data_IF_411303485338
#
_entry.id   IF_411303485338
#
_cell.length_a   1.000
_cell.length_b   1.000
_cell.length_c   1.000
_cell.angle_alpha   90.00
_cell.angle_beta   90.00
_cell.angle_gamma   90.00
#
_symmetry.space_group_name_H-M   'P 1'
#
loop_
_entity.id
_entity.type
_entity.pdbx_description
1 polymer ?
#
# COMPACT_ATOMS: atom_id res chain seq x y z
N UNK A 1 -36.67 -19.12 -9.20
CA UNK A 1 -36.13 -18.01 -9.74
C UNK A 1 -35.33 -18.14 -10.63
N UNK A 2 -35.05 -18.45 -12.40
CA UNK A 2 -33.95 -18.88 -13.12
C UNK A 2 -32.98 -17.22 -13.14
N UNK A 3 -31.79 -17.52 -13.01
CA UNK A 3 -30.42 -16.14 -12.66
C UNK A 3 -30.92 -15.18 -13.89
N UNK A 4 -30.82 -15.72 -15.09
CA UNK A 4 -31.63 -14.83 -16.00
C UNK A 4 -32.69 -13.77 -16.04
N UNK A 5 -33.39 -14.38 -15.35
CA UNK A 5 -35.22 -13.35 -15.16
C UNK A 5 -34.59 -12.39 -13.80
N UNK A 6 -33.82 -12.87 -12.98
CA UNK A 6 -33.62 -11.70 -12.30
C UNK A 6 -32.23 -10.84 -12.62
N UNK A 7 -31.36 -11.04 -13.63
CA UNK A 7 -30.98 -9.60 -14.19
C UNK A 7 -31.46 -9.28 -15.18
N UNK A 8 -32.32 -9.42 -16.26
CA UNK A 8 -32.99 -9.08 -16.71
C UNK A 8 -34.49 -7.66 -16.35
N UNK A 9 -34.75 -8.26 -15.33
CA UNK A 9 -34.92 -7.03 -14.17
C UNK A 9 -34.07 -6.25 -13.79
N UNK A 10 -32.95 -6.63 -13.26
CA UNK A 10 -31.88 -5.89 -12.57
C UNK A 10 -31.28 -5.00 -13.52
N UNK A 11 -31.05 -5.04 -14.79
CA UNK A 11 -30.77 -4.25 -16.16
C UNK A 11 -31.74 -3.30 -16.07
N UNK A 12 -33.24 -3.34 -16.04
CA UNK A 12 -34.46 -2.91 -16.24
C UNK A 12 -34.20 -1.79 -15.43
N UNK A 13 -34.04 -2.05 -14.20
CA UNK A 13 -33.40 -0.84 -12.77
C UNK A 13 -32.35 -0.07 -13.14
N UNK A 14 -31.43 -0.58 -13.42
CA UNK A 14 -30.06 0.31 -13.71
C UNK A 14 -29.93 0.21 -15.34
N UNK A 15 -30.84 0.97 -15.66
CA UNK A 15 -30.35 1.29 -17.17
C UNK A 15 -30.06 2.38 -17.90
N UNK A 16 -30.43 3.31 -16.75
CA UNK A 16 -29.10 4.69 -17.35
C UNK A 16 -27.74 4.43 -16.69
N UNK A 17 -27.70 3.37 -15.69
CA UNK A 17 -26.08 2.69 -15.20
C UNK A 17 -25.39 2.43 -16.14
N UNK A 18 -26.27 1.34 -17.04
CA UNK A 18 -25.68 0.06 -17.93
C UNK A 18 -26.26 0.19 -19.09
N UNK A 19 -24.89 0.33 -19.97
CA UNK A 19 -25.32 -0.14 -21.55
C UNK A 19 -25.02 -1.46 -22.13
N UNK A 20 -25.64 -1.76 -23.03
CA UNK A 20 -25.87 -3.07 -23.90
C UNK A 20 -24.92 -3.17 -25.09
N UNK A 21 -24.54 -3.56 -25.28
CA UNK A 21 -24.14 -3.98 -26.70
C UNK A 21 -24.34 -5.39 -27.53
N UNK A 22 -26.40 -4.90 -28.43
CA UNK A 22 -26.15 -6.23 -29.19
C UNK A 22 -25.89 -6.75 -30.65
N UNK A 23 -24.46 -5.83 -31.02
CA UNK A 23 -23.79 -6.20 -31.92
C UNK A 23 -22.63 -6.89 -32.27
N UNK A 24 -22.51 -7.89 -31.01
CA UNK A 24 -21.91 -9.21 -30.67
C UNK A 24 -22.39 -10.02 -30.87
N UNK A 25 -21.87 -11.99 -30.57
CA UNK A 25 -22.09 -12.66 -31.17
C UNK A 25 -23.04 -13.08 -29.45
N UNK A 26 -22.62 -12.67 -28.41
CA UNK A 26 -23.87 -12.65 -27.37
C UNK A 26 -24.02 -11.17 -26.60
N UNK A 27 -25.10 -10.79 -26.07
CA UNK A 27 -25.31 -9.52 -25.45
C UNK A 27 -24.57 -9.28 -23.82
N UNK A 28 -24.01 -8.27 -24.33
CA UNK A 28 -22.33 -7.55 -23.63
C UNK A 28 -23.16 -6.42 -23.08
N UNK A 29 -22.94 -6.55 -21.62
CA UNK A 29 -23.40 -5.19 -20.91
C UNK A 29 -22.10 -4.64 -20.66
N UNK A 30 -22.29 -2.76 -20.51
CA UNK A 30 -20.75 -2.23 -20.08
C UNK A 30 -21.78 -0.89 -18.50
N UNK A 31 -20.55 -0.60 -18.17
CA UNK A 31 -21.09 0.89 -17.34
C UNK A 31 -21.38 2.14 -18.33
N UNK A 32 -22.53 2.69 -18.61
CA UNK A 32 -22.23 4.30 -18.79
C UNK A 32 -22.24 5.03 -17.25
N UNK A 33 -22.36 4.74 -16.56
CA UNK A 33 -22.17 5.54 -15.20
C UNK A 33 -20.83 4.77 -14.11
N UNK A 34 -19.70 4.81 -14.25
CA UNK A 34 -19.01 3.84 -13.19
C UNK A 34 -19.20 4.29 -11.93
N UNK A 35 -19.46 5.83 -11.41
CA UNK A 35 -19.31 6.27 -10.06
C UNK A 35 -20.64 5.69 -9.76
N UNK A 36 -21.46 5.89 -10.17
CA UNK A 36 -23.11 6.15 -9.35
C UNK A 36 -23.53 4.43 -9.39
N UNK A 37 -22.71 3.19 -9.98
CA UNK A 37 -22.58 1.56 -9.91
C UNK A 37 -21.89 1.35 -8.61
N UNK A 38 -20.71 1.76 -8.46
CA UNK A 38 -20.35 2.25 -7.22
C UNK A 38 -20.67 2.22 -6.24
N UNK A 39 -21.77 3.24 -6.04
CA UNK A 39 -22.69 3.62 -4.95
C UNK A 39 -23.53 2.30 -4.80
N UNK A 40 -24.21 1.63 -5.21
CA UNK A 40 -25.14 0.36 -5.72
C UNK A 40 -24.23 -1.05 -5.30
N UNK A 41 -22.53 -0.80 -5.24
CA UNK A 41 -21.57 -1.78 -5.22
C UNK A 41 -21.36 -1.59 -3.18
N UNK A 42 -21.42 -0.15 -2.81
CA UNK A 42 -21.18 0.12 -1.23
C UNK A 42 -22.33 -0.11 -0.57
N UNK A 43 -23.42 0.10 -1.06
CA UNK A 43 -24.45 -0.68 -0.23
C UNK A 43 -24.67 -2.27 0.04
N UNK A 44 -24.04 -2.55 -0.99
CA UNK A 44 -24.11 -4.32 -0.87
C UNK A 44 -23.11 -4.55 -0.48
N UNK A 45 -21.96 -4.33 0.04
CA UNK A 45 -20.84 -4.73 0.46
C UNK A 45 -21.17 -5.20 2.00
N UNK A 46 -22.13 -4.72 2.37
CA UNK A 46 -22.28 -4.85 4.11
C UNK A 46 -22.97 -6.36 4.25
N UNK A 47 -23.79 -6.51 3.20
CA UNK A 47 -24.21 -8.18 3.06
C UNK A 47 -23.37 -9.26 2.97
N UNK A 48 -21.67 -8.65 2.39
CA UNK A 48 -20.75 -10.01 2.60
C UNK A 48 -19.34 -9.98 2.77
N UNK A 49 -19.86 -8.75 3.95
CA UNK A 49 -18.30 -8.09 4.60
C UNK A 49 -17.34 -8.92 5.20
N UNK A 50 -18.13 -10.16 5.77
CA UNK A 50 -17.23 -11.67 6.32
C UNK A 50 -16.79 -12.27 5.17
N UNK A 51 -17.13 -12.65 4.31
CA UNK A 51 -16.64 -13.34 3.18
C UNK A 51 -15.73 -12.68 2.26
N UNK A 52 -15.96 -11.79 1.96
CA UNK A 52 -15.17 -10.65 1.37
C UNK A 52 -13.54 -10.43 2.38
N UNK A 53 -14.06 -10.21 3.42
CA UNK A 53 -12.40 -10.02 4.76
C UNK A 53 -11.59 -11.24 4.19
N UNK A 54 -12.64 -12.87 4.46
CA UNK A 54 -11.44 -13.61 4.16
C UNK A 54 -11.11 -14.36 2.67
N UNK A 55 -11.98 -14.19 2.01
CA UNK A 55 -11.25 -14.10 0.54
C UNK A 55 -10.29 -13.28 0.19
N UNK A 56 -9.81 -12.02 0.84
CA UNK A 56 -9.08 -11.21 0.31
C UNK A 56 -7.63 -11.80 1.29
N UNK A 57 -7.72 -12.00 2.55
CA UNK A 57 -6.99 -12.78 3.36
C UNK A 57 -7.02 -13.64 2.54
N UNK A 58 -7.20 -15.07 2.21
CA UNK A 58 -6.60 -15.65 1.16
C UNK A 58 -5.77 -15.56 0.09
N UNK A 59 -6.59 -14.39 -0.56
CA UNK A 59 -5.95 -13.91 -1.73
C UNK A 59 -4.17 -14.23 -2.16
N UNK A 60 -3.18 -13.53 -1.30
CA UNK A 60 -2.23 -13.55 -1.39
C UNK A 60 -1.47 -14.81 -1.60
N UNK A 61 -2.20 -15.51 -0.72
CA UNK A 61 -1.39 -16.77 -0.97
C UNK A 61 -1.56 -18.03 -1.91
N UNK A 62 -3.21 -17.86 -2.15
CA UNK A 62 -3.50 -18.06 -3.33
C UNK A 62 -3.17 -17.70 -4.94
N UNK A 63 -2.56 -16.03 -4.86
CA UNK A 63 -2.27 -15.72 -5.64
C UNK A 63 -0.68 -16.15 -6.53
N UNK A 64 0.14 -16.15 -5.38
CA UNK A 64 1.40 -16.70 -5.48
C UNK A 64 1.69 -17.76 -5.98
N UNK A 65 0.63 -18.48 -6.45
CA UNK A 65 0.68 -19.25 -7.43
C UNK A 65 1.40 -20.70 -6.68
N UNK A 66 2.04 -21.73 -7.57
CA UNK A 66 2.64 -22.92 -7.19
C UNK A 66 1.36 -24.10 -7.28
N UNK A 67 2.00 -25.59 -6.96
CA UNK A 67 1.13 -26.58 -6.52
C UNK A 67 -0.06 -26.07 -5.60
N UNK A 68 -1.50 -27.02 -5.70
CA UNK A 68 -2.05 -26.96 -4.86
C UNK A 68 -2.20 -27.36 -3.48
N UNK A 69 -0.89 -27.69 -3.06
CA UNK A 69 -0.02 -27.46 -1.88
C UNK A 69 -0.14 -26.74 -1.37
N UNK A 70 0.80 -25.63 -1.96
CA UNK A 70 1.46 -24.52 -1.70
C UNK A 70 0.09 -23.02 -1.56
N UNK A 71 -0.66 -23.60 -1.88
CA UNK A 71 -1.66 -22.55 -1.70
C UNK A 71 -2.88 -22.82 -0.60
N UNK A 72 -1.98 -23.36 0.43
CA UNK A 72 -3.19 -23.51 1.59
C UNK A 72 -2.58 -22.54 2.75
N UNK A 73 -3.64 -21.99 3.34
CA UNK A 73 -3.65 -21.11 4.38
C UNK A 73 -3.78 -21.74 5.92
N UNK A 74 -2.86 -22.12 6.73
CA UNK A 74 -2.92 -22.60 8.12
C UNK A 74 -4.06 -21.72 8.72
N UNK A 75 -5.08 -22.29 9.80
CA UNK A 75 -6.04 -21.32 10.43
C UNK A 75 -5.45 -20.18 11.71
N UNK A 76 -4.65 -20.29 11.95
CA UNK A 76 -3.89 -19.71 12.77
C UNK A 76 -3.49 -18.59 11.47
N UNK A 77 -2.46 -18.71 10.40
CA UNK A 77 -2.46 -17.54 9.55
C UNK A 77 -3.49 -16.88 9.45
N UNK A 78 -4.43 -17.17 8.93
CA UNK A 78 -5.87 -16.62 8.47
C UNK A 78 -6.34 -16.32 9.26
N UNK A 79 -6.40 -16.14 10.54
CA UNK A 79 -7.42 -15.67 11.90
C UNK A 79 -6.19 -14.71 12.13
N UNK A 80 -4.82 -14.63 12.03
CA UNK A 80 -3.65 -13.33 12.25
C UNK A 80 -4.36 -12.14 11.05
N UNK A 81 -4.49 -12.57 9.65
CA UNK A 81 -4.98 -11.69 8.69
C UNK A 81 -6.16 -10.80 8.67
N UNK A 82 -7.43 -12.01 8.77
CA UNK A 82 -8.42 -11.81 9.17
C UNK A 82 -8.56 -10.41 9.98
N UNK A 83 -8.15 -10.59 11.45
CA UNK A 83 -8.04 -9.69 12.41
C UNK A 83 -7.36 -8.62 12.35
N UNK A 84 -6.05 -8.69 11.29
CA UNK A 84 -5.56 -7.32 11.05
C UNK A 84 -6.52 -6.52 10.38
N UNK A 85 -6.76 -7.23 8.85
CA UNK A 85 -7.97 -6.78 7.86
C UNK A 85 -9.12 -5.88 8.44
N UNK A 86 -10.05 -6.94 9.10
CA UNK A 86 -11.11 -6.24 10.18
C UNK A 86 -10.72 -5.24 11.02
N UNK A 87 -9.47 -5.45 11.62
CA UNK A 87 -9.39 -3.98 12.68
C UNK A 87 -8.66 -2.58 11.74
N UNK A 88 -8.23 -3.13 10.82
CA UNK A 88 -7.88 -1.94 9.60
C UNK A 88 -9.41 -0.77 8.95
N UNK A 89 -10.30 -2.07 8.44
CA UNK A 89 -11.24 -1.33 7.83
C UNK A 89 -11.98 -0.99 8.98
N UNK A 90 -12.10 -0.94 10.21
CA UNK A 90 -13.25 -0.80 11.42
C UNK A 90 -14.30 0.26 11.19
N UNK A 91 -13.22 1.48 10.86
CA UNK A 91 -13.70 2.95 10.26
C UNK A 91 -14.89 2.70 9.56
N UNK A 92 -14.92 2.18 8.54
CA UNK A 92 -15.40 2.12 7.02
C UNK A 92 -16.55 1.00 7.22
N UNK A 93 -16.67 -0.21 7.99
CA UNK A 93 -17.40 -1.36 7.94
C UNK A 93 -17.68 -1.51 9.60
N UNK A 94 -19.67 -2.12 9.58
CA UNK A 94 -19.91 -2.67 10.65
C UNK A 94 -19.98 -4.09 10.52
N UNK A 95 -19.21 -4.41 12.03
CA UNK A 95 -19.35 -5.83 12.06
C UNK A 95 -20.20 -6.41 12.50
N UNK A 96 -20.73 -7.71 13.07
CA UNK A 96 -21.70 -8.73 13.57
C UNK A 96 -20.97 -8.40 15.08
N UNK A 97 -21.79 -8.69 16.07
CA UNK A 97 -21.56 -8.99 17.28
C UNK A 97 -20.84 -10.37 17.56
N UNK A 98 -20.01 -10.48 18.17
CA UNK A 98 -19.13 -12.04 18.32
C UNK A 98 -17.78 -11.81 18.78
N UNK A 99 -16.78 -13.08 18.57
CA UNK A 99 -15.61 -12.34 18.79
C UNK A 99 -15.37 -12.73 17.25
N UNK A 100 -13.66 -12.19 16.30
CA UNK A 100 -13.64 -12.50 15.43
C UNK A 100 -13.18 -13.49 14.52
N UNK A 101 -12.94 -14.62 16.03
CA UNK A 101 -12.94 -16.30 15.46
C UNK A 101 -14.36 -16.88 15.35
N UNK A 102 -15.16 -16.11 16.17
CA UNK A 102 -16.28 -16.85 16.20
C UNK A 102 -16.81 -16.79 14.65
N UNK A 103 -16.72 -15.18 14.31
CA UNK A 103 -17.24 -14.94 12.94
C UNK A 103 -16.42 -15.44 11.69
N UNK A 104 -14.75 -15.75 11.75
CA UNK A 104 -14.38 -16.57 11.18
C UNK A 104 -15.25 -18.17 10.63
N UNK A 105 -15.04 -18.83 11.99
CA UNK A 105 -15.66 -20.65 11.93
C UNK A 105 -17.00 -20.42 11.24
N UNK A 106 -17.79 -19.44 11.85
CA UNK A 106 -19.00 -19.44 10.64
C UNK A 106 -18.76 -19.26 9.00
N UNK A 107 -18.32 -18.00 8.75
CA UNK A 107 -17.72 -17.38 7.49
C UNK A 107 -17.58 -18.49 6.51
N UNK A 108 -16.23 -19.28 7.56
CA UNK A 108 -15.78 -20.61 6.81
C UNK A 108 -16.74 -22.06 6.47
N UNK A 109 -17.85 -22.22 7.37
CA UNK A 109 -18.86 -22.96 7.10
C UNK A 109 -19.38 -22.82 5.98
N UNK A 110 -20.18 -21.04 6.09
CA UNK A 110 -20.78 -20.88 5.12
C UNK A 110 -20.43 -21.27 3.63
N UNK A 111 -18.68 -20.46 3.27
CA UNK A 111 -18.35 -20.74 2.40
C UNK A 111 -17.64 -22.10 2.03
N UNK A 112 -17.82 -22.90 3.20
CA UNK A 112 -17.37 -24.61 2.78
C UNK A 112 -18.31 -25.19 1.46
N UNK A 113 -17.56 -26.26 0.78
CA UNK A 113 -18.02 -26.66 0.19
C UNK A 113 -18.68 -25.88 -1.70
N UNK A 114 -18.55 -24.93 -1.51
CA UNK A 114 -18.57 -23.66 -2.90
C UNK A 114 -17.56 -23.37 -3.09
N UNK A 115 -16.59 -22.42 -2.17
CA UNK A 115 -15.51 -22.01 -2.22
C UNK A 115 -14.21 -22.51 -1.52
N UNK A 116 -13.99 -22.37 -0.85
CA UNK A 116 -13.06 -23.17 0.39
C UNK A 116 -13.55 -24.47 0.80
N UNK A 117 -12.02 -25.58 1.08
CA UNK A 117 -12.36 -26.24 1.54
C UNK A 117 -11.45 -26.37 2.70
N UNK A 118 -12.04 -27.09 3.93
CA UNK A 118 -10.86 -27.13 5.22
C UNK A 118 -10.79 -28.36 5.49
N UNK A 119 -9.21 -28.63 5.96
CA UNK A 119 -9.48 -29.48 7.02
C UNK A 119 -8.83 -29.04 8.56
N UNK A 120 -8.63 -30.05 9.04
CA UNK A 120 -8.27 -29.56 10.94
C UNK A 120 -7.03 -28.88 11.08
N UNK A 121 -5.73 -28.18 9.92
CA UNK A 121 -4.65 -27.50 10.07
C UNK A 121 -4.77 -26.73 8.80
N UNK A 122 -5.42 -26.83 7.74
CA UNK A 122 -5.24 -25.87 6.64
C UNK A 122 -6.94 -25.73 5.71
N UNK A 123 -6.68 -24.22 4.90
CA UNK A 123 -7.77 -23.60 4.17
C UNK A 123 -7.56 -23.64 2.77
N UNK A 124 -7.89 -23.71 2.04
CA UNK A 124 -7.82 -23.82 0.50
C UNK A 124 -8.72 -23.81 -0.14
N UNK A 125 -8.80 -23.23 -1.33
CA UNK A 125 -9.85 -23.04 -2.57
C UNK A 125 -10.38 -24.54 -3.02
N UNK A 126 -11.85 -24.48 -2.99
CA UNK A 126 -12.48 -25.84 -3.45
C UNK A 126 -12.23 -26.35 -5.02
N UNK A 127 -11.64 -27.60 -5.64
CA UNK A 127 -11.41 -27.68 -6.66
C UNK A 127 -12.65 -27.48 -7.74
N UNK A 128 -13.60 -27.08 -7.42
CA UNK A 128 -14.78 -26.73 -8.27
C UNK A 128 -14.90 -25.10 -8.09
N UNK A 129 -13.80 -24.23 -7.29
CA UNK A 129 -13.61 -22.47 -7.79
C UNK A 129 -12.47 -23.12 -8.18
N UNK A 130 -10.86 -23.71 -8.21
CA UNK A 130 -9.97 -23.74 -9.06
C UNK A 130 -10.31 -24.14 -10.70
N UNK A 131 -11.46 -25.08 -11.16
CA UNK A 131 -12.01 -25.85 -12.27
C UNK A 131 -13.02 -24.72 -13.30
N UNK A 132 -13.52 -23.07 -12.23
CA UNK A 132 -13.65 -21.94 -12.79
C UNK A 132 -12.70 -21.16 -13.36
N UNK A 133 -11.98 -21.17 -13.60
CA UNK A 133 -10.73 -21.02 -14.09
C UNK A 133 -10.57 -19.51 -13.51
N UNK A 134 -8.75 -19.07 -12.80
CA UNK A 134 -8.76 -17.95 -12.66
C UNK A 134 -8.24 -17.59 -14.11
N UNK A 135 -8.88 -17.34 -15.35
CA UNK A 135 -7.89 -16.31 -16.18
C UNK A 135 -7.34 -15.42 -15.82
N UNK A 136 -5.90 -15.41 -15.85
CA UNK A 136 -5.37 -14.67 -15.64
C UNK A 136 -5.92 -12.78 -16.30
N UNK A 137 -5.97 -12.09 -15.00
CA UNK A 137 -6.23 -11.04 -14.94
C UNK A 137 -4.55 -10.22 -15.20
N UNK A 138 -3.64 -10.79 -15.35
CA UNK A 138 -2.17 -10.62 -15.60
C UNK A 138 -1.90 -9.27 -16.39
N UNK A 139 -1.50 -8.25 -15.26
CA UNK A 139 -0.30 -7.34 -15.78
C UNK A 139 -0.40 -6.44 -17.01
N UNK A 140 -1.40 -6.61 -18.01
CA UNK A 140 -1.19 -6.03 -19.54
C UNK A 140 -2.72 -5.80 -19.95
N UNK A 141 -3.50 -5.02 -19.31
CA UNK A 141 -4.65 -3.79 -19.65
C UNK A 141 -5.20 -3.71 -18.79
N UNK A 142 -4.82 -1.89 -18.19
CA UNK A 142 -5.39 -0.34 -18.37
C UNK A 142 -6.69 -1.06 -19.03
N UNK A 143 -8.05 0.51 -18.45
CA UNK A 143 -8.60 0.45 -17.07
C UNK A 143 -10.12 0.41 -17.42
N UNK A 144 -9.52 -0.91 -18.41
CA UNK A 144 -11.36 -1.98 -18.84
C UNK A 144 -12.40 -2.40 -18.57
N UNK A 145 -11.32 -3.07 -17.21
CA UNK A 145 -12.00 -4.48 -16.85
C UNK A 145 -13.00 -4.33 -16.01
N UNK A 146 -13.35 -2.85 -14.92
CA UNK A 146 -13.86 -2.64 -14.18
C UNK A 146 -15.87 -3.59 -13.68
N UNK A 147 -16.00 -4.05 -15.26
CA UNK A 147 -17.50 -3.88 -15.65
C UNK A 147 -17.31 -5.26 -16.25
N UNK A 148 -16.66 -5.73 -16.84
CA UNK A 148 -16.27 -7.38 -17.70
C UNK A 148 -16.49 -8.11 -16.33
N UNK A 149 -15.99 -8.12 -15.36
CA UNK A 149 -16.16 -8.50 -14.36
C UNK A 149 -18.01 -8.67 -13.80
N UNK A 150 -18.37 -7.60 -14.08
CA UNK A 150 -20.06 -7.21 -12.95
C UNK A 150 -21.00 -7.72 -14.15
N UNK A 151 -20.71 -8.04 -15.53
CA UNK A 151 -21.71 -7.60 -16.45
C UNK A 151 -21.27 -9.47 -17.22
N UNK A 152 -20.22 -9.81 -17.56
CA UNK A 152 -19.66 -11.32 -17.79
C UNK A 152 -20.41 -12.24 -17.01
N UNK A 153 -20.82 -11.65 -15.85
CA UNK A 153 -21.62 -12.70 -14.82
C UNK A 153 -22.96 -12.90 -15.30
N UNK A 154 -23.28 -12.22 -16.55
CA UNK A 154 -24.82 -12.55 -17.15
C UNK A 154 -24.35 -12.68 -18.36
N UNK A 155 -23.44 -12.96 -18.82
CA UNK A 155 -23.27 -13.16 -20.75
C UNK A 155 -23.21 -14.70 -20.89
N UNK A 156 -24.44 -15.49 -21.39
CA UNK A 156 -24.80 -16.96 -22.26
C UNK A 156 -23.86 -17.57 -23.01
N UNK A 157 -22.61 -17.53 -22.71
CA UNK A 157 -21.86 -18.28 -23.58
C UNK A 157 -21.54 -19.66 -23.06
N UNK A 158 -22.77 -20.93 -23.07
CA UNK A 158 -22.46 -22.28 -22.84
C UNK A 158 -22.49 -22.51 -21.60
N UNK A 159 -23.62 -22.75 -20.82
CA UNK A 159 -23.58 -23.77 -19.55
C UNK A 159 -22.64 -24.91 -19.57
N UNK A 160 -21.08 -24.50 -18.73
CA UNK A 160 -20.84 -25.14 -17.91
C UNK A 160 -19.77 -24.27 -16.66
N UNK A 161 -20.99 -24.52 -15.60
CA UNK A 161 -20.18 -23.52 -14.54
C UNK A 161 -18.93 -22.79 -13.68
N UNK A 162 -18.96 -21.98 -14.98
CA UNK A 162 -18.28 -20.66 -14.53
C UNK A 162 -18.38 -19.50 -15.13
N UNK A 163 -18.87 -18.85 -13.89
CA UNK A 163 -19.49 -17.46 -13.82
C UNK A 163 -17.94 -16.61 -13.01
N UNK A 164 -17.61 -15.62 -12.68
CA UNK A 164 -16.59 -15.05 -11.97
C UNK A 164 -16.61 -15.53 -10.83
N UNK A 165 -15.37 -15.73 -10.57
CA UNK A 165 -14.66 -17.04 -9.02
C UNK A 165 -15.46 -15.80 -7.88
N UNK A 166 -16.51 -16.53 -7.18
CA UNK A 166 -16.76 -16.00 -6.32
C UNK A 166 -16.23 -15.40 -5.49
N UNK A 167 -14.74 -16.47 -5.59
CA UNK A 167 -13.79 -15.28 -4.74
C UNK A 167 -13.13 -14.07 -5.46
N UNK A 168 -12.85 -14.26 -6.32
CA UNK A 168 -12.66 -12.59 -7.03
C UNK A 168 -13.95 -11.84 -6.74
N UNK A 169 -15.32 -11.80 -6.89
CA UNK A 169 -16.44 -10.90 -6.61
C UNK A 169 -16.56 -10.59 -5.12
N UNK A 170 -16.09 -11.47 -3.87
CA UNK A 170 -15.88 -11.25 -2.55
C UNK A 170 -14.68 -10.41 -2.57
N UNK A 171 -13.43 -10.36 -3.41
CA UNK A 171 -12.72 -9.41 -3.34
C UNK A 171 -12.77 -8.32 -4.30
N UNK A 172 -13.30 -8.20 -4.69
CA UNK A 172 -14.23 -6.68 -5.70
C UNK A 172 -14.87 -5.93 -4.86
N UNK A 173 -15.19 -6.14 -3.61
CA UNK A 173 -16.04 -5.56 -3.06
C UNK A 173 -15.65 -4.74 -2.14
N UNK A 174 -14.07 -5.10 -1.65
CA UNK A 174 -13.57 -4.73 -0.50
C UNK A 174 -11.61 -4.07 -1.17
N UNK A 175 -10.79 -4.36 -1.99
CA UNK A 175 -9.98 -4.10 -2.75
C UNK A 175 -9.98 -2.47 -3.25
N UNK A 176 -10.90 -1.74 -3.31
CA UNK A 176 -10.63 -0.13 -3.16
C UNK A 176 -10.60 0.53 -2.05
N UNK A 177 -10.86 -0.38 -0.58
CA UNK A 177 -10.68 0.32 0.42
C UNK A 177 -9.23 -0.08 0.94
N UNK A 178 -9.03 -1.39 0.59
CA UNK A 178 -7.62 -1.46 0.46
C UNK A 178 -6.40 -1.23 -0.01
N UNK A 179 -7.28 -1.28 -1.21
CA UNK A 179 -5.89 0.42 -2.02
C UNK A 179 -6.02 1.64 -1.52
N UNK A 180 -6.84 2.28 -0.92
CA UNK A 180 -7.04 3.43 0.21
C UNK A 180 -6.06 3.64 1.29
N UNK A 181 -6.39 2.31 1.60
CA UNK A 181 -5.31 2.23 3.37
C UNK A 181 -4.22 2.25 2.81
N UNK A 182 -3.78 1.64 1.99
CA UNK A 182 -2.22 1.59 1.38
C UNK A 182 -1.70 2.56 0.64
N UNK A 183 -2.80 3.67 -0.04
CA UNK A 183 -2.64 5.05 -0.64
C UNK A 183 -2.24 6.33 0.29
N UNK A 184 -2.82 5.72 1.33
CA UNK A 184 -2.86 6.50 2.41
C UNK A 184 -1.46 5.96 3.11
N UNK A 185 -1.26 4.79 3.47
CA UNK A 185 0.18 4.51 4.69
C UNK A 185 1.58 5.32 3.47
N UNK A 186 1.29 5.06 1.91
CA UNK A 186 2.39 5.52 1.08
C UNK A 186 2.20 6.72 1.08
N UNK A 187 1.50 7.61 0.93
CA UNK A 187 1.48 8.95 1.06
C UNK A 187 2.84 9.06 2.54
N UNK A 188 2.19 8.90 3.17
CA UNK A 188 3.12 9.26 4.86
C UNK A 188 4.69 9.27 4.45
N UNK A 189 4.87 8.44 3.56
CA UNK A 189 6.37 8.53 3.31
C UNK A 189 6.99 10.18 3.34
N UNK A 190 5.76 10.92 2.48
CA UNK A 190 6.24 12.12 2.10
C UNK A 190 6.38 13.34 2.97
N UNK A 191 6.22 12.91 4.32
CA UNK A 191 6.06 13.42 6.12
C UNK A 191 7.92 13.28 6.54
N UNK A 192 8.57 12.28 6.01
CA UNK A 192 9.59 12.05 6.07
C UNK A 192 10.52 13.41 6.22
N UNK A 193 11.19 13.33 7.81
CA UNK A 193 12.39 14.28 7.90
C UNK A 193 13.00 14.69 6.70
N UNK A 194 13.75 15.61 6.02
CA UNK A 194 14.58 15.78 4.99
C UNK A 194 15.84 15.58 5.33
N UNK A 195 17.01 14.92 5.14
CA UNK A 195 18.10 14.82 5.73
C UNK A 195 18.77 16.61 5.66
N UNK A 196 19.77 16.80 6.67
CA UNK A 196 20.36 18.21 7.41
C UNK A 196 21.59 18.19 5.75
N UNK A 197 21.21 19.52 4.65
CA UNK A 197 22.36 19.73 4.05
C UNK A 197 23.69 19.49 4.82
N UNK A 198 24.30 18.52 4.42
CA UNK A 198 25.70 18.32 4.86
C UNK A 198 26.61 19.77 4.91
N UNK A 199 27.18 20.07 6.28
CA UNK A 199 28.01 21.14 6.20
C UNK A 199 28.73 21.45 4.86
N UNK A 200 28.62 22.84 3.97
CA UNK A 200 29.50 22.57 2.89
C UNK A 200 30.98 22.46 3.56
N UNK A 201 31.77 21.76 3.01
CA UNK A 201 33.15 21.58 3.39
C UNK A 201 34.25 23.19 3.19
N UNK A 202 34.39 23.90 4.00
CA UNK A 202 35.48 25.16 4.04
C UNK A 202 35.89 25.27 2.82
N UNK A 203 35.07 26.59 2.07
CA UNK A 203 36.00 26.57 0.60
C UNK A 203 37.44 26.92 0.99
N UNK A 204 38.13 25.55 0.68
CA UNK A 204 39.96 25.54 0.80
C UNK A 204 40.60 27.02 0.20
N UNK A 205 40.88 27.93 0.92
CA UNK A 205 41.82 29.04 0.43
C UNK A 205 42.52 28.87 -0.49
N UNK A 206 42.28 28.86 -1.84
CA UNK A 206 42.85 28.81 -2.83
C UNK A 206 44.67 29.86 -2.68
N UNK A 207 45.53 29.54 -1.88
CA UNK A 207 47.06 30.00 -2.09
C UNK A 207 47.86 29.44 -3.43
N UNK A 208 47.81 30.58 -3.86
CA UNK A 208 48.36 30.77 -5.56
C UNK A 208 49.80 30.25 -5.34
N UNK A 209 49.98 29.90 -6.47
CA UNK A 209 51.18 28.72 -6.91
C UNK A 209 52.95 29.12 -6.31
N UNK A 210 53.50 28.01 -6.40
CA UNK A 210 54.90 27.73 -6.72
C UNK A 210 55.99 28.69 -6.75
N UNK A 211 57.30 28.52 -6.32
CA UNK A 211 58.38 28.90 -7.02
C UNK A 211 59.32 27.72 -5.89
N UNK A 212 60.11 27.31 -6.44
CA UNK A 212 60.74 25.72 -6.04
C UNK A 212 62.21 26.45 -5.84
N UNK A 213 62.73 25.72 -4.44
CA UNK A 213 64.05 25.11 -4.48
C UNK A 213 64.48 23.88 -3.55
N UNK A 214 65.31 23.00 -4.16
CA UNK A 214 66.16 21.91 -2.90
C UNK A 214 67.28 22.21 -2.33
N UNK A 215 68.60 21.60 -2.04
CA UNK A 215 68.03 21.34 -0.88
C UNK A 215 69.20 21.51 0.02
N UNK A 216 69.33 21.48 1.22
CA UNK A 216 70.72 21.37 2.17
C UNK A 216 70.31 20.41 3.69
N UNK A 217 71.68 19.89 4.10
CA UNK A 217 71.78 18.51 5.16
C UNK A 217 71.92 18.72 6.15
N UNK A 218 72.29 18.17 7.69
CA UNK A 218 71.98 17.93 8.63
C UNK A 218 72.16 18.36 9.76
N UNK A 219 71.64 18.51 10.99
CA UNK A 219 72.28 18.94 12.69
C UNK A 219 71.69 18.89 13.42
N UNK A 220 71.22 18.16 14.60
CA UNK A 220 71.49 18.10 15.88
C UNK A 220 70.39 18.57 17.07
N UNK A 221 69.85 17.91 17.46
CA UNK A 221 69.64 17.84 19.11
C UNK A 221 68.57 18.84 19.61
N UNK A 222 67.71 17.88 20.55
CA UNK A 222 66.77 18.84 21.43
C UNK A 222 65.69 18.15 21.61
N UNK A 223 65.53 17.41 22.81
CA UNK A 223 64.38 16.80 23.50
C UNK A 223 64.22 17.67 24.56
N UNK A 224 62.99 18.19 25.16
CA UNK A 224 62.25 17.73 26.22
C UNK A 224 60.69 17.74 26.41
N UNK A 225 60.13 16.69 26.71
CA UNK A 225 59.05 16.59 26.90
C UNK A 225 58.10 17.82 27.59
N UNK A 226 56.88 17.40 26.68
CA UNK A 226 55.42 18.17 27.08
C UNK A 226 54.63 17.07 26.99
N UNK A 227 54.07 16.29 28.22
CA UNK A 227 53.20 15.13 27.41
C UNK A 227 51.74 15.76 27.40
N UNK A 228 51.13 16.19 26.03
CA UNK A 228 49.32 16.63 26.02
C UNK A 228 49.06 15.36 26.46
N UNK A 229 47.28 15.81 27.09
CA UNK A 229 46.81 14.40 27.40
C UNK A 229 45.99 13.86 25.74
N UNK A 230 45.81 12.98 25.55
CA UNK A 230 44.95 12.63 24.36
C UNK A 230 43.96 13.30 24.16
N UNK A 231 43.61 13.40 23.04
CA UNK A 231 42.05 14.15 22.30
C UNK A 231 40.99 12.99 22.80
N UNK A 232 40.12 14.03 23.60
CA UNK A 232 39.27 13.15 24.04
C UNK A 232 38.64 13.33 22.84
N UNK A 233 37.70 11.47 23.02
CA UNK A 233 37.64 11.24 22.15
C UNK A 233 36.07 11.67 21.66
N UNK A 234 35.58 12.28 20.65
CA UNK A 234 34.89 12.92 20.33
C UNK A 234 33.80 11.96 20.35
N UNK A 235 32.63 11.79 21.73
CA UNK A 235 31.52 11.07 21.48
C UNK A 235 30.78 11.07 19.88
N UNK A 236 30.59 10.04 19.42
CA UNK A 236 29.78 9.87 18.19
C UNK A 236 28.63 11.33 18.61
N UNK A 237 28.47 11.95 17.53
CA UNK A 237 27.27 13.04 17.52
C UNK A 237 25.74 12.11 18.01
N UNK A 238 25.29 12.21 18.45
CA UNK A 238 24.00 11.37 19.04
C UNK A 238 23.12 11.70 17.79
N UNK A 239 22.58 10.59 16.94
CA UNK A 239 21.47 10.96 15.92
C UNK A 239 20.30 11.71 16.58
N UNK A 240 20.48 12.82 16.54
CA UNK A 240 19.64 13.80 16.72
C UNK A 240 18.32 13.34 15.88
N UNK A 241 17.41 12.21 15.83
CA UNK A 241 16.73 11.80 14.78
C UNK A 241 15.55 13.23 14.95
N UNK A 242 15.59 14.13 13.39
CA UNK A 242 15.25 14.80 13.22
C UNK A 242 13.56 14.91 13.48
N UNK A 243 12.82 15.70 13.98
CA UNK A 243 11.33 15.25 14.07
C UNK A 243 10.66 15.64 12.94
N UNK A 244 9.80 15.10 12.89
CA UNK A 244 8.72 15.09 11.78
C UNK A 244 8.15 16.52 11.74
N UNK A 245 8.34 16.84 10.62
CA UNK A 245 7.54 17.85 9.80
C UNK A 245 5.98 18.38 10.08
N UNK A 246 5.56 19.01 10.73
CA UNK A 246 4.22 19.61 10.59
C UNK A 246 3.55 19.98 9.19
N UNK A 247 2.47 19.50 8.47
CA UNK A 247 2.25 19.92 6.71
C UNK A 247 0.93 20.25 7.32
N UNK A 248 0.16 21.43 6.50
CA UNK A 248 -0.96 21.28 6.36
C UNK A 248 -1.99 20.32 5.77
N UNK A 249 -3.15 20.04 6.97
CA UNK A 249 -4.21 19.16 6.45
C UNK A 249 -4.68 19.16 5.41
N UNK A 250 -5.01 20.18 4.71
CA UNK A 250 -5.34 20.44 3.12
C UNK A 250 -4.51 19.89 2.12
N UNK A 251 -3.26 20.50 1.87
CA UNK A 251 -2.35 20.47 1.44
C UNK A 251 -1.88 19.00 1.19
N UNK A 252 -1.78 18.67 2.53
CA UNK A 252 -1.41 17.11 2.58
C UNK A 252 -2.36 15.68 1.18
N UNK A 253 -3.92 16.15 2.41
CA UNK A 253 -4.75 15.62 1.54
C UNK A 253 -5.16 15.75 -0.70
N UNK A 254 -4.72 17.65 -0.65
CA UNK A 254 -4.71 17.38 -2.57
C UNK A 254 -3.76 16.72 -2.98
N UNK A 255 -2.25 16.35 -1.82
CA UNK A 255 -1.33 16.03 -2.35
C UNK A 255 -1.35 14.59 -2.72
N UNK A 256 -1.86 13.64 -1.57
CA UNK A 256 -2.47 12.68 -1.70
C UNK A 256 -3.87 11.69 -2.75
N UNK A 257 -4.22 13.23 -2.99
CA UNK A 257 -5.32 12.25 -3.95
C UNK A 257 -4.41 12.78 -5.54
N UNK A 258 -3.54 13.54 -5.38
CA UNK A 258 -2.65 14.04 -6.79
C UNK A 258 -1.89 12.58 -7.02
N UNK A 259 -1.48 11.81 -5.52
CA UNK A 259 -0.23 10.59 -6.01
C UNK A 259 -1.69 10.31 -6.45
N UNK A 260 -2.52 9.28 -6.01
CA UNK A 260 -3.45 8.75 -5.99
C UNK A 260 -3.83 8.67 -7.40
N UNK A 261 -4.42 9.77 -8.00
CA UNK A 261 -3.80 9.92 -9.76
C UNK A 261 -3.25 9.03 -10.59
N UNK A 262 -1.63 10.06 -9.79
CA UNK A 262 -0.93 9.15 -10.55
C UNK A 262 -0.42 7.51 -10.95
N UNK A 263 -0.50 6.84 -9.81
CA UNK A 263 -0.40 5.68 -9.36
C UNK A 263 -1.73 4.80 -10.33
N UNK A 264 -2.89 5.45 -10.48
CA UNK A 264 -3.79 5.25 -11.13
C UNK A 264 -3.62 5.26 -12.61
N UNK A 265 -3.27 6.13 -12.90
CA UNK A 265 -2.73 5.90 -14.69
C UNK A 265 -1.60 5.37 -15.34
N UNK A 266 -0.66 5.17 -13.78
CA UNK A 266 0.67 4.44 -13.89
C UNK A 266 0.23 2.87 -13.88
N UNK A 267 -1.22 2.49 -13.47
CA UNK A 267 -1.34 1.38 -13.29
C UNK A 267 -0.95 0.63 -12.01
N UNK A 268 -0.26 1.47 -11.33
CA UNK A 268 0.17 0.69 -9.66
C UNK A 268 -1.06 0.98 -8.75
N UNK A 269 -2.54 1.75 -9.01
CA UNK A 269 -3.55 1.61 -8.48
C UNK A 269 -4.67 1.23 -9.32
N UNK A 270 -5.37 0.03 -9.44
CA UNK A 270 -6.46 -0.84 -9.84
C UNK A 270 -7.46 0.15 -9.58
N UNK A 271 -8.36 0.80 -8.56
CA UNK A 271 -9.25 1.47 -8.30
C UNK A 271 -9.38 3.23 -7.92
N UNK A 272 -10.03 3.48 -9.18
CA UNK A 272 -9.63 5.24 -9.04
C UNK A 272 -10.95 5.41 -7.62
N UNK A 273 -11.98 4.44 -7.23
CA UNK A 273 -12.26 4.59 -5.94
C UNK A 273 -11.67 4.76 -4.79
N UNK A 274 -10.68 4.17 -4.73
CA UNK A 274 -9.24 4.39 -3.67
C UNK A 274 -9.10 5.99 -3.54
N UNK A 275 -9.20 6.58 -4.09
CA UNK A 275 -8.59 8.20 -4.45
C UNK A 275 -9.96 9.12 -3.57
N UNK A 276 -10.78 8.67 -3.17
CA UNK A 276 -12.07 8.93 -2.47
C UNK A 276 -11.42 9.79 -1.31
N UNK A 277 -11.74 11.01 -1.23
CA UNK A 277 -11.64 11.84 0.30
C UNK A 277 -12.26 11.55 1.30
N UNK A 278 -13.28 11.11 1.18
CA UNK A 278 -13.78 10.15 2.45
C UNK A 278 -13.03 9.37 2.94
N UNK A 279 -12.88 8.07 1.80
CA UNK A 279 -12.87 6.89 2.62
C UNK A 279 -10.77 7.34 2.91
N UNK A 280 -10.27 8.04 2.44
CA UNK A 280 -8.83 8.91 2.84
C UNK A 280 -8.94 9.34 3.56
N UNK A 281 -10.08 9.99 4.18
CA UNK A 281 -9.81 10.16 6.25
C UNK A 281 -10.14 9.27 6.67
N UNK A 282 -11.02 8.52 6.51
CA UNK A 282 -11.33 7.30 7.20
C UNK A 282 -9.94 6.44 7.23
N UNK A 283 -9.25 5.97 6.79
CA UNK A 283 -8.08 5.66 6.73
C UNK A 283 -7.37 6.14 7.42
N UNK A 284 -7.13 7.78 7.68
CA UNK A 284 -6.25 8.37 8.68
C UNK A 284 -6.91 8.35 9.63
N UNK A 285 -7.90 8.69 10.20
CA UNK A 285 -8.74 8.23 11.20
C UNK A 285 -8.31 7.01 12.08
N UNK A 286 -8.45 6.14 11.35
CA UNK A 286 -7.95 4.95 11.46
C UNK A 286 -6.61 4.42 12.01
N UNK A 287 -5.69 5.48 11.19
CA UNK A 287 -4.29 4.92 11.78
C UNK A 287 -3.84 6.02 12.75
N UNK A 288 -4.45 7.15 12.90
CA UNK A 288 -4.53 7.69 14.12
C UNK A 288 -5.16 7.36 15.47
N UNK A 289 -6.21 6.44 15.31
CA UNK A 289 -6.84 5.97 16.60
C UNK A 289 -6.39 4.43 16.61
N UNK A 290 -5.24 4.10 16.26
CA UNK A 290 -4.86 2.76 16.30
C UNK A 290 -4.22 3.02 18.10
N UNK A 291 -4.93 2.79 18.95
CA UNK A 291 -4.43 2.99 19.80
C UNK A 291 -3.50 0.99 20.68
N UNK A 292 -4.13 0.33 20.20
CA UNK A 292 -3.28 -0.86 20.54
C UNK A 292 -1.99 -1.40 19.30
N UNK A 293 -1.65 -0.48 18.25
CA UNK A 293 -0.47 -0.49 17.04
C UNK A 293 0.64 0.52 17.46
N UNK A 294 -0.31 2.03 18.16
CA UNK A 294 0.43 2.77 17.65
C UNK A 294 0.20 3.69 17.12
N UNK A 295 -0.35 5.13 17.11
CA UNK A 295 -0.80 5.90 16.27
C UNK A 295 0.17 6.22 15.24
N UNK A 296 -0.19 6.05 14.26
CA UNK A 296 0.94 6.30 13.02
C UNK A 296 1.06 7.64 12.72
N UNK A 297 -0.11 8.07 12.24
CA UNK A 297 -0.16 9.78 12.17
C UNK A 297 -0.57 10.69 13.22
N UNK A 298 -0.49 11.22 13.57
CA UNK A 298 -0.41 12.27 14.61
C UNK A 298 -0.80 14.05 14.14
N UNK A 299 -2.32 14.37 14.22
CA UNK A 299 -3.10 15.27 13.84
C UNK A 299 -3.26 16.29 14.94
N UNK A 300 -2.69 17.37 14.78
CA UNK A 300 -3.22 18.97 15.79
C UNK A 300 -3.92 19.44 15.10
N UNK A 301 -5.45 19.78 15.60
CA UNK A 301 -6.47 20.48 15.34
C UNK A 301 -6.37 21.89 16.46
N UNK A 302 -6.39 22.82 15.60
CA UNK A 302 -6.22 24.38 16.35
C UNK A 302 -7.37 24.68 17.72
N UNK A 303 -7.15 25.14 18.56
CA UNK A 303 -8.07 25.65 19.65
C UNK A 303 -9.38 26.50 19.59
N UNK A 304 -10.28 26.22 19.47
CA UNK A 304 -11.39 27.16 19.19
C UNK A 304 -11.50 28.54 19.16
N UNK A 305 -10.53 29.09 19.71
CA UNK A 305 -10.23 30.52 20.38
C UNK A 305 -8.77 30.58 19.59
N UNK A 306 -7.99 30.07 18.66
CA UNK A 306 -7.24 30.37 17.87
C UNK A 306 -7.23 30.19 16.14
N UNK A 307 -8.44 30.89 15.80
CA UNK A 307 -8.87 30.91 14.61
C UNK A 307 -8.20 30.88 12.94
N UNK A 308 -6.82 31.60 13.36
CA UNK A 308 -5.59 31.38 12.09
C UNK A 308 -4.90 30.29 12.51
N UNK A 309 -5.00 29.11 13.13
CA UNK A 309 -4.27 28.17 12.77
C UNK A 309 -4.85 26.69 11.87
N UNK A 310 -4.03 26.69 11.09
CA UNK A 310 -4.54 25.46 10.55
C UNK A 310 -4.71 24.02 10.90
N UNK A 311 -5.47 22.84 10.87
CA UNK A 311 -5.09 21.49 10.88
C UNK A 311 -4.02 21.03 10.65
N UNK A 312 -3.01 20.63 11.06
CA UNK A 312 -2.05 19.95 10.85
C UNK A 312 -1.97 18.53 11.08
N UNK A 313 -0.60 18.04 9.99
CA UNK A 313 -0.28 16.39 9.85
C UNK A 313 0.98 16.27 10.41
N UNK A 314 1.45 15.31 11.13
CA UNK A 314 2.40 14.59 11.49
C UNK A 314 2.71 13.07 11.71
N UNK A 315 3.95 12.95 10.92
CA UNK A 315 4.66 11.12 11.05
C UNK A 315 4.41 11.05 13.19
N UNK A 316 4.70 9.90 13.33
CA UNK A 316 4.90 9.51 14.52
C UNK A 316 6.32 9.32 14.72
N UNK A 317 6.99 9.26 15.44
CA UNK A 317 8.70 9.91 15.96
C UNK A 317 8.83 8.14 15.43
N UNK A 318 8.14 7.00 16.12
CA UNK A 318 8.29 5.40 16.12
C UNK A 318 8.05 5.04 14.04
N UNK A 319 7.75 6.13 13.70
CA UNK A 319 6.71 5.41 12.02
C UNK A 319 7.52 6.24 11.04
N UNK A 320 9.07 6.88 11.78
CA UNK A 320 9.99 8.06 10.80
C UNK A 320 10.63 7.09 10.49
N UNK A 321 10.55 7.17 8.63
CA UNK A 321 11.27 5.94 7.73
C UNK A 321 13.02 6.34 7.64
N UNK A 322 13.84 5.60 7.72
CA UNK A 322 15.00 5.96 7.53
C UNK A 322 15.44 6.58 6.24
N UNK A 323 15.79 7.95 5.95
CA UNK A 323 16.15 8.49 4.79
C UNK A 323 17.60 8.89 4.85
N UNK A 324 18.48 8.40 3.84
CA UNK A 324 19.54 8.70 3.27
C UNK A 324 19.86 10.27 2.48
N UNK A 325 21.21 10.11 3.36
CA UNK A 325 21.44 11.91 3.47
C UNK A 325 22.01 11.57 1.90
N UNK A 326 22.76 10.68 1.28
CA UNK A 326 23.08 10.97 0.26
C UNK A 326 22.48 11.20 -1.32
N UNK A 327 21.91 12.62 -1.68
CA UNK A 327 21.99 13.08 -2.65
C UNK A 327 22.85 12.55 -3.85
N UNK A 328 22.47 11.78 -4.53
CA UNK A 328 22.99 11.36 -5.71
C UNK A 328 24.81 11.37 -5.90
N UNK A 329 25.73 10.50 -5.05
CA UNK A 329 26.85 10.08 -5.78
C UNK A 329 26.28 8.55 -6.28
N UNK A 330 26.75 8.60 -7.78
CA UNK A 330 27.18 7.82 -8.44
C UNK A 330 28.68 7.93 -8.72
N UNK A 331 28.96 7.06 -7.60
CA UNK A 331 30.82 6.94 -7.44
C UNK A 331 30.57 5.67 -7.60
N UNK A 332 31.15 5.24 -9.11
CA UNK A 332 31.59 4.10 -9.27
C UNK A 332 32.35 3.16 -8.29
N UNK A 333 32.02 2.49 -7.07
CA UNK A 333 32.41 1.68 -6.44
C UNK A 333 31.61 0.95 -5.52
N UNK A 334 32.42 -0.37 -5.71
CA UNK A 334 31.18 -1.92 -5.21
C UNK A 334 29.85 -2.11 -5.08
N UNK A 335 29.69 -3.13 -6.17
CA UNK A 335 28.23 -3.87 -6.87
C UNK A 335 27.89 -4.59 -5.70
N UNK A 336 28.30 -4.78 -4.37
CA UNK A 336 28.07 -5.94 -3.59
C UNK A 336 27.33 -5.48 -2.18
N UNK A 337 26.56 -4.21 -1.63
CA UNK A 337 25.52 -4.04 -0.92
C UNK A 337 25.07 -2.54 -1.00
N UNK A 338 24.72 -2.57 -2.29
CA UNK A 338 23.48 -1.68 -2.62
C UNK A 338 22.04 -2.13 -1.79
N UNK A 339 22.14 -1.58 -0.54
CA UNK A 339 20.60 -1.70 0.23
C UNK A 339 19.75 -0.70 -0.98
N UNK A 340 18.30 -1.88 -1.53
CA UNK A 340 17.36 -1.36 -2.49
C UNK A 340 16.90 0.62 -1.71
N UNK A 341 16.97 1.60 -2.22
CA UNK A 341 16.17 2.65 -2.00
C UNK A 341 15.12 2.90 -2.91
N UNK A 342 14.54 3.93 -1.98
CA UNK A 342 13.05 4.08 -2.76
C UNK A 342 13.54 5.64 -2.68
N UNK A 343 13.01 6.09 -4.00
CA UNK A 343 12.85 7.52 -4.66
C UNK A 343 11.32 8.00 -4.03
N UNK A 344 10.98 9.33 -2.85
CA UNK A 344 10.51 9.68 -2.88
C UNK A 344 10.28 11.02 -3.02
N UNK A 345 9.09 12.00 -3.14
CA UNK A 345 9.18 13.39 -3.53
C UNK A 345 8.03 13.54 -2.14
N UNK A 346 8.76 14.45 -1.24
CA UNK A 346 7.97 14.95 -0.26
C UNK A 346 6.97 16.16 -0.62
N UNK A 347 5.95 16.56 0.48
CA UNK A 347 4.89 17.21 -0.12
C UNK A 347 5.11 18.92 -0.83
N UNK A 348 6.46 19.21 -0.84
CA UNK A 348 7.16 20.14 -1.59
C UNK A 348 7.74 19.82 -2.95
N UNK A 349 8.05 18.48 -3.24
CA UNK A 349 8.27 18.20 -4.68
C UNK A 349 9.69 18.06 -4.55
N UNK A 350 10.21 17.71 -2.93
CA UNK A 350 12.13 17.55 -3.18
C UNK A 350 12.21 16.21 -3.15
N UNK A 351 12.90 15.64 -3.38
CA UNK A 351 13.10 14.56 -3.91
C UNK A 351 14.09 13.72 -2.99
N UNK A 352 13.79 12.30 -2.55
CA UNK A 352 14.69 11.68 -1.27
C UNK A 352 14.73 10.25 -1.36
N UNK A 353 15.49 9.98 -1.12
CA UNK A 353 15.71 8.46 -0.83
C UNK A 353 15.57 7.78 0.62
N UNK A 354 15.15 6.84 0.83
CA UNK A 354 14.25 6.14 1.65
C UNK A 354 14.33 4.91 1.32
N UNK A 355 14.90 3.83 2.96
CA UNK A 355 15.40 2.55 2.95
C UNK A 355 14.21 1.78 3.29
N UNK A 356 13.81 0.61 2.80
CA UNK A 356 12.77 -0.43 3.29
C UNK A 356 13.30 -0.94 4.43
N UNK A 357 13.10 0.20 5.24
CA UNK A 357 12.92 -0.41 6.73
C UNK A 357 12.05 0.57 7.38
N UNK A 358 11.97 -0.37 9.17
CA UNK A 358 11.08 0.52 9.73
C UNK A 358 9.64 0.05 9.83
N UNK A 359 9.03 0.80 10.90
CA UNK A 359 7.79 0.61 11.02
C UNK A 359 6.56 0.81 10.12
N UNK A 360 6.92 2.29 9.31
CA UNK A 360 5.79 2.66 8.39
C UNK A 360 5.94 1.41 7.32
N UNK A 361 7.10 1.16 6.53
CA UNK A 361 7.62 0.00 5.94
C UNK A 361 6.86 -1.32 5.90
N UNK A 362 6.93 -1.82 7.00
CA UNK A 362 6.27 -2.87 7.32
C UNK A 362 4.77 -2.78 7.57
N UNK A 363 4.25 -1.82 7.43
CA UNK A 363 2.70 -1.80 7.73
C UNK A 363 2.39 -1.00 6.15
N UNK A 364 3.43 -0.47 5.28
CA UNK A 364 2.77 -0.55 4.20
C UNK A 364 2.79 -2.17 3.06
N UNK A 365 3.98 -2.94 3.71
CA UNK A 365 4.15 -4.18 2.81
C UNK A 365 3.09 -5.12 3.26
N UNK A 366 2.36 -4.97 4.72
CA UNK A 366 1.80 -5.83 5.26
C UNK A 366 0.20 -5.24 4.82
N UNK A 367 -0.13 -4.46 4.63
CA UNK A 367 -1.30 -3.77 3.63
C UNK A 367 -1.41 -3.89 2.47
N UNK A 368 -0.03 -3.89 1.72
CA UNK A 368 0.24 -4.43 0.42
C UNK A 368 -0.10 -5.63 0.18
N UNK A 369 -0.03 -7.01 0.76
CA UNK A 369 -0.31 -8.09 0.45
C UNK A 369 -1.90 -8.12 0.17
N UNK A 370 -2.81 -7.52 1.14
CA UNK A 370 -4.05 -7.91 0.20
C UNK A 370 -4.63 -7.26 -0.61
N UNK A 371 -3.62 -6.27 -1.67
CA UNK A 371 -4.50 -5.48 -2.61
C UNK A 371 -3.70 -6.44 -4.11
N UNK A 372 -4.83 -6.29 -4.70
CA UNK A 372 -4.79 -7.09 -6.29
C UNK A 372 -3.42 -7.38 -6.84
N UNK A 373 -2.78 -5.74 -6.62
CA UNK A 373 -1.24 -5.89 -7.32
C UNK A 373 0.06 -6.10 -6.44
N UNK A 374 -0.70 -6.50 -5.37
CA UNK A 374 0.69 -7.36 -4.32
C UNK A 374 1.78 -7.68 -4.49
N UNK A 375 3.12 -7.61 -4.73
CA UNK A 375 4.05 -7.92 -5.13
C UNK A 375 4.39 -9.53 -5.24
N UNK A 376 4.34 -10.00 -6.32
CA UNK A 376 4.93 -11.64 -6.25
C UNK A 376 6.63 -11.34 -6.47
N UNK A 377 6.68 -12.37 -5.66
CA UNK A 377 8.44 -12.67 -5.37
C UNK A 377 8.93 -12.70 -6.98
N UNK A 378 8.42 -13.16 -8.12
CA UNK A 378 8.69 -12.94 -9.50
C UNK A 378 8.80 -11.46 -10.23
N UNK A 379 8.61 -10.71 -10.04
CA UNK A 379 8.46 -8.89 -10.10
C UNK A 379 9.56 -8.52 -10.15
N UNK A 380 10.65 -9.10 -10.28
CA UNK A 380 11.89 -8.67 -9.52
C UNK A 380 12.67 -8.02 -10.44
N UNK A 381 12.16 -7.58 -11.62
CA UNK A 381 13.26 -7.42 -12.85
C UNK A 381 13.04 -6.01 -13.17
N UNK A 382 11.88 -5.38 -13.25
CA UNK A 382 11.60 -3.99 -13.99
C UNK A 382 11.26 -2.79 -12.57
N UNK A 383 11.34 -1.74 -12.76
CA UNK A 383 10.91 -0.62 -11.73
C UNK A 383 11.57 -0.99 -10.45
N UNK A 384 12.41 -1.28 -9.71
CA UNK A 384 12.97 -1.28 -8.19
C UNK A 384 13.20 -0.40 -7.57
N UNK A 385 12.94 1.00 -8.21
CA UNK A 385 13.76 2.47 -7.40
C UNK A 385 12.71 3.14 -7.01
N UNK A 386 11.46 3.66 -7.14
CA UNK A 386 10.45 4.64 -7.18
C UNK A 386 9.51 4.37 -6.32
N UNK A 387 9.39 4.57 -5.14
CA UNK A 387 8.46 4.95 -4.20
C UNK A 387 7.74 6.45 -4.29
N UNK A 388 7.10 6.29 -5.48
CA UNK A 388 6.86 8.08 -5.73
C UNK A 388 7.68 9.12 -6.37
#
# INVERSE_FOLDING_TARGET
MRTGAIVDRAVGVLRELVGEREDLLERVFFSTKRFELSFYRNQAIHLFIKEAIVSVSMYATIRRGGSKETQRVSYAELLDEVTFLSRLLKVDFIYPPGTIEDNLKETLRFMTSEIVCADNEYIWLSDRERARGRENFGAFAVPFQFIDALLRGVCRRRLTSELADPQDFYCFLIWPFVDAYWLAVVSMFSLAPLPDPAPEPPLAEVRPAGAGTVPKSPAAEGVPSTVAPPPVLATPPSLTLAEPPWVDDKLFMSRVQLLGRTLYYQGDLTYYEAINKETLKNAYLRLQSAKDEGAVLRVRRPAPSARQQVPAVSLDPRYVPVVNANRHRHDGGDKNVQAECYQVHNWNHVQYSVQPQGALFELMERVGRFRREGRTASSEGIERNKLV
#
